data_IF_149250295616
#
_entry.id   IF_149250295616
#
_cell.length_a   1.000
_cell.length_b   1.000
_cell.length_c   1.000
_cell.angle_alpha   90.00
_cell.angle_beta   90.00
_cell.angle_gamma   90.00
#
_symmetry.space_group_name_H-M   'P 1'
#
loop_
_entity.id
_entity.type
_entity.pdbx_description
1 polymer ?
#
# COMPACT_ATOMS: atom_id res chain seq x y z
N UNK A 1 14.42 47.54 -26.72
CA UNK A 1 15.12 46.83 -28.45
C UNK A 1 16.64 47.18 -28.47
N UNK A 2 16.89 48.27 -28.67
CA UNK A 2 18.46 48.56 -28.79
C UNK A 2 19.70 47.78 -27.86
N UNK A 3 19.07 47.94 -25.96
CA UNK A 3 20.06 47.30 -25.52
C UNK A 3 19.95 45.63 -25.80
N UNK A 4 19.07 44.94 -26.35
CA UNK A 4 19.27 43.69 -26.79
C UNK A 4 20.05 43.51 -27.74
N UNK A 5 19.78 44.09 -28.61
CA UNK A 5 20.57 43.91 -30.09
C UNK A 5 22.20 44.31 -30.16
N UNK A 6 22.44 44.86 -29.25
CA UNK A 6 24.10 45.49 -28.91
C UNK A 6 24.47 44.01 -27.74
N UNK A 7 23.57 42.85 -27.23
CA UNK A 7 24.14 42.47 -26.38
C UNK A 7 24.10 41.52 -27.56
N UNK A 8 23.30 41.05 -28.10
CA UNK A 8 23.49 39.74 -29.34
C UNK A 8 23.92 39.95 -30.03
N UNK A 9 24.58 41.33 -30.57
CA UNK A 9 25.95 41.53 -31.20
C UNK A 9 27.32 41.23 -30.48
N UNK A 10 27.23 41.36 -29.24
CA UNK A 10 28.71 41.35 -28.27
C UNK A 10 28.96 40.05 -28.42
N UNK A 11 27.71 39.42 -27.24
CA UNK A 11 27.67 37.39 -27.70
C UNK A 11 28.15 36.54 -28.82
N UNK A 12 27.82 37.40 -29.96
CA UNK A 12 28.62 36.32 -30.99
C UNK A 12 30.13 36.96 -31.59
N UNK A 13 30.26 38.19 -30.95
CA UNK A 13 32.19 38.28 -31.45
C UNK A 13 32.21 37.60 -30.19
N UNK A 14 32.42 37.53 -28.97
CA UNK A 14 33.28 36.65 -27.91
C UNK A 14 32.39 35.88 -26.94
N UNK A 15 32.38 34.21 -27.45
CA UNK A 15 31.62 33.51 -26.79
C UNK A 15 31.95 32.85 -24.85
N UNK A 16 33.36 33.69 -24.84
CA UNK A 16 34.04 33.43 -23.23
C UNK A 16 32.40 34.37 -22.38
N UNK A 17 31.79 35.08 -22.11
CA UNK A 17 31.25 35.55 -20.85
C UNK A 17 29.81 34.24 -21.23
N UNK A 18 29.46 33.68 -22.58
CA UNK A 18 28.27 32.94 -22.51
C UNK A 18 28.94 31.35 -22.06
N UNK A 19 30.03 30.81 -22.23
CA UNK A 19 30.59 29.82 -21.22
C UNK A 19 30.39 29.61 -19.76
N UNK A 20 30.56 30.65 -19.18
CA UNK A 20 30.75 31.25 -17.56
C UNK A 20 29.32 31.72 -16.97
N UNK A 21 28.38 31.65 -17.92
CA UNK A 21 27.06 32.13 -17.60
C UNK A 21 26.13 30.63 -16.44
N UNK A 22 26.59 29.68 -17.62
CA UNK A 22 25.86 28.57 -16.65
C UNK A 22 25.51 28.13 -15.26
N UNK A 23 27.03 28.21 -14.99
CA UNK A 23 26.83 27.73 -13.43
C UNK A 23 26.34 28.50 -12.47
N UNK A 24 26.22 30.11 -12.99
CA UNK A 24 25.73 30.85 -12.24
C UNK A 24 24.09 30.91 -12.11
N UNK A 25 23.53 30.59 -13.91
CA UNK A 25 22.43 30.64 -13.88
C UNK A 25 21.88 29.10 -13.58
N UNK A 26 22.44 27.98 -13.41
CA UNK A 26 22.27 26.83 -12.80
C UNK A 26 22.10 27.40 -10.75
N UNK A 27 23.01 27.76 -10.05
CA UNK A 27 22.96 28.06 -9.44
C UNK A 27 22.14 28.90 -8.56
N UNK A 28 21.66 29.81 -9.19
CA UNK A 28 20.30 30.85 -9.27
C UNK A 28 18.95 29.68 -9.20
N UNK A 29 18.96 28.69 -10.60
CA UNK A 29 17.85 28.19 -10.54
C UNK A 29 17.88 27.14 -9.09
N UNK A 30 18.89 26.66 -8.95
CA UNK A 30 18.76 25.78 -7.68
C UNK A 30 18.45 26.51 -6.63
N UNK A 31 18.64 28.17 -6.02
CA UNK A 31 18.51 28.46 -5.18
C UNK A 31 17.13 28.97 -5.18
N UNK A 32 16.86 29.35 -6.54
CA UNK A 32 15.08 29.65 -6.69
C UNK A 32 14.36 28.45 -5.81
N UNK A 33 14.64 26.87 -6.34
CA UNK A 33 14.16 25.71 -6.24
C UNK A 33 13.95 25.66 -4.49
N UNK A 34 14.94 25.57 -3.61
CA UNK A 34 15.23 25.31 -2.37
C UNK A 34 14.18 26.61 -2.25
N UNK A 35 13.97 27.70 -2.51
CA UNK A 35 13.56 28.74 -1.61
C UNK A 35 11.82 28.46 -1.90
N UNK A 36 11.45 27.93 -3.34
CA UNK A 36 10.66 27.20 -3.51
C UNK A 36 9.22 25.44 -3.07
N UNK A 37 10.72 25.08 -2.46
CA UNK A 37 10.06 23.71 -1.24
C UNK A 37 10.11 24.33 0.09
N UNK A 38 10.65 25.32 0.50
CA UNK A 38 10.71 26.13 1.62
C UNK A 38 9.09 26.77 1.93
N UNK A 39 8.62 27.44 0.56
CA UNK A 39 7.31 27.74 1.17
C UNK A 39 6.39 26.90 0.37
N UNK A 40 6.37 25.73 -0.50
CA UNK A 40 5.75 24.38 0.16
C UNK A 40 4.81 24.06 1.64
N UNK A 41 5.40 23.88 2.68
CA UNK A 41 4.80 23.52 4.19
C UNK A 41 3.95 24.53 4.89
N UNK A 42 4.42 25.84 3.58
CA UNK A 42 3.06 26.90 4.60
C UNK A 42 1.65 27.16 4.29
N UNK A 43 0.83 27.69 4.88
CA UNK A 43 -0.77 27.15 5.39
C UNK A 43 -1.08 27.31 4.18
N UNK A 44 -0.99 28.20 3.30
CA UNK A 44 -1.74 29.14 2.31
C UNK A 44 -1.61 27.78 0.98
N UNK A 45 -0.42 26.58 0.91
CA UNK A 45 0.02 26.16 0.05
C UNK A 45 -0.47 24.48 0.35
N UNK A 46 -0.30 24.49 1.67
CA UNK A 46 -0.92 23.27 2.06
C UNK A 46 -2.54 23.05 2.20
N UNK A 47 -2.92 22.51 1.29
CA UNK A 47 -4.34 22.03 1.28
C UNK A 47 -4.53 20.85 1.99
N UNK A 48 -5.16 20.83 3.24
CA UNK A 48 -6.00 19.46 4.03
C UNK A 48 -6.29 18.40 3.03
N UNK A 49 -6.61 17.14 3.44
CA UNK A 49 -7.03 15.89 2.59
C UNK A 49 -7.70 16.51 1.89
N UNK A 50 -7.17 16.44 0.19
CA UNK A 50 -8.15 16.34 -0.90
C UNK A 50 -8.43 15.07 -1.65
N UNK A 51 -9.53 14.89 -1.88
CA UNK A 51 -10.07 13.61 -2.76
C UNK A 51 -10.40 14.04 -3.67
N UNK A 52 -9.44 13.86 -5.14
CA UNK A 52 -9.96 13.83 -6.35
C UNK A 52 -11.09 12.93 -6.83
N UNK A 53 -11.18 11.75 -6.24
CA UNK A 53 -11.76 11.09 -6.80
C UNK A 53 -13.14 10.87 -6.19
N UNK A 54 -14.49 10.82 -6.98
CA UNK A 54 -15.75 10.53 -6.28
C UNK A 54 -15.95 9.32 -5.36
N UNK A 55 -15.23 8.23 -6.38
CA UNK A 55 -15.58 6.97 -5.87
C UNK A 55 -15.38 6.48 -4.28
N UNK A 56 -13.91 7.35 -4.06
CA UNK A 56 -13.47 7.32 -2.44
C UNK A 56 -13.81 8.30 -1.72
N UNK A 57 -15.00 8.70 -2.09
CA UNK A 57 -15.44 9.88 -0.65
C UNK A 57 -15.65 9.22 0.37
N UNK A 58 -15.07 9.99 1.59
CA UNK A 58 -15.09 9.04 2.74
C UNK A 58 -16.88 9.73 3.75
N UNK A 59 -17.42 9.10 4.49
CA UNK A 59 -18.81 9.17 5.09
C UNK A 59 -20.00 9.36 4.29
N UNK A 60 -19.50 8.72 3.29
CA UNK A 60 -20.70 8.22 2.51
C UNK A 60 -21.61 6.77 2.71
N UNK A 61 -21.27 5.77 3.19
CA UNK A 61 -21.54 4.48 3.87
C UNK A 61 -21.19 4.38 4.77
N UNK A 62 -22.40 3.45 5.93
CA UNK A 62 -22.28 3.23 7.47
C UNK A 62 -21.66 1.79 6.92
N UNK A 63 -20.46 1.65 7.64
CA UNK A 63 -19.84 0.45 8.10
C UNK A 63 -20.70 -0.47 9.32
N UNK A 64 -21.13 -1.84 8.22
CA UNK A 64 -22.34 -2.33 9.43
C UNK A 64 -21.35 -3.81 9.77
N UNK A 65 -19.50 -3.31 9.86
CA UNK A 65 -18.39 -4.38 10.21
C UNK A 65 -18.21 -4.23 11.92
N UNK A 66 -19.36 -5.04 12.78
CA UNK A 66 -19.39 -4.44 14.17
C UNK A 66 -19.74 -5.56 15.01
N UNK A 67 -19.88 -5.25 15.90
CA UNK A 67 -20.52 -6.52 16.94
C UNK A 67 -20.22 -8.17 16.86
N UNK A 68 -21.31 -8.61 15.90
CA UNK A 68 -21.36 -9.94 15.45
C UNK A 68 -19.81 -10.53 14.50
N UNK A 69 -19.38 -9.43 13.86
CA UNK A 69 -18.49 -9.93 12.91
C UNK A 69 -17.16 -9.85 14.10
N UNK A 70 -16.73 -9.14 15.06
CA UNK A 70 -16.00 -9.37 16.17
C UNK A 70 -15.66 -10.63 16.58
N UNK A 71 -17.00 -11.41 17.01
CA UNK A 71 -16.99 -12.82 17.37
C UNK A 71 -16.11 -13.65 16.36
N UNK A 72 -17.10 -14.02 14.59
CA UNK A 72 -16.44 -14.70 13.97
C UNK A 72 -14.84 -14.29 13.56
N UNK A 73 -14.63 -12.91 13.80
CA UNK A 73 -12.93 -12.65 13.55
C UNK A 73 -11.96 -13.79 15.12
N UNK A 74 -12.65 -13.42 16.07
CA UNK A 74 -11.98 -14.23 17.27
C UNK A 74 -12.20 -15.80 16.99
N UNK A 75 -13.61 -16.14 16.74
CA UNK A 75 -13.43 -17.72 16.00
C UNK A 75 -12.26 -18.27 15.11
N UNK A 76 -11.97 -17.33 13.88
CA UNK A 76 -11.16 -17.62 12.80
C UNK A 76 -9.73 -17.60 13.34
N UNK A 77 -9.67 -16.71 14.20
CA UNK A 77 -8.27 -16.72 14.83
C UNK A 77 -8.00 -17.52 15.69
N UNK A 78 -8.59 -18.13 16.50
CA UNK A 78 -8.78 -19.31 17.01
C UNK A 78 -8.78 -20.68 16.35
N UNK A 79 -9.35 -20.94 15.35
CA UNK A 79 -9.37 -21.88 14.34
C UNK A 79 -7.61 -21.59 13.66
N UNK A 80 -7.44 -20.31 13.37
CA UNK A 80 -5.88 -20.84 12.16
C UNK A 80 -4.81 -20.55 13.75
N UNK A 81 -5.27 -20.37 15.08
CA UNK A 81 -3.93 -19.88 16.19
C UNK A 81 -3.55 -21.66 16.57
N UNK A 82 -4.78 -22.60 16.39
CA UNK A 82 -4.66 -24.00 16.24
C UNK A 82 -3.29 -25.06 15.26
N UNK A 83 -3.38 -24.39 14.31
CA UNK A 83 -2.43 -24.66 13.31
C UNK A 83 -0.87 -24.05 13.24
N UNK A 84 -1.06 -23.02 14.00
CA UNK A 84 -0.07 -22.05 13.60
C UNK A 84 1.31 -22.43 13.91
N UNK A 85 1.72 -23.50 14.71
CA UNK A 85 2.91 -24.37 14.60
C UNK A 85 3.06 -25.90 13.69
N UNK A 86 2.02 -26.15 13.47
CA UNK A 86 1.62 -27.09 11.81
C UNK A 86 2.63 -26.95 10.51
N UNK A 87 3.00 -28.04 10.02
CA UNK A 87 3.56 -27.75 8.75
C UNK A 87 2.51 -26.76 7.58
N UNK A 88 2.89 -26.40 6.75
CA UNK A 88 2.86 -24.88 6.02
C UNK A 88 1.83 -25.84 5.01
N UNK A 89 1.40 -26.86 4.73
CA UNK A 89 1.08 -28.09 3.73
C UNK A 89 -0.61 -28.24 4.36
N UNK A 90 -0.46 -28.52 5.81
CA UNK A 90 -1.48 -28.18 6.58
C UNK A 90 -2.28 -26.82 7.34
N UNK A 91 -1.66 -25.53 7.41
CA UNK A 91 -2.20 -24.41 7.15
C UNK A 91 -2.86 -23.99 5.87
N UNK A 92 -2.13 -24.12 5.06
CA UNK A 92 -2.60 -24.31 3.77
C UNK A 92 -4.33 -24.99 3.48
N UNK A 93 -4.46 -26.53 3.73
CA UNK A 93 -5.94 -26.97 3.69
C UNK A 93 -6.55 -26.32 4.74
N UNK A 94 -6.32 -25.86 5.89
CA UNK A 94 -6.82 -25.12 6.68
C UNK A 94 -7.70 -23.92 6.09
N UNK A 95 -6.64 -22.98 5.38
CA UNK A 95 -7.74 -21.78 4.94
C UNK A 95 -8.37 -21.97 3.81
N UNK A 96 -7.91 -22.92 2.81
CA UNK A 96 -8.53 -23.36 1.95
C UNK A 96 -10.10 -24.04 2.35
N UNK A 97 -9.95 -24.54 3.40
CA UNK A 97 -11.56 -24.85 4.22
C UNK A 97 -12.13 -24.02 4.64
N UNK A 98 -11.73 -23.16 5.00
CA UNK A 98 -12.82 -21.59 5.65
C UNK A 98 -12.99 -20.86 4.39
N UNK A 99 -12.26 -20.94 3.89
CA UNK A 99 -12.83 -20.26 2.00
C UNK A 99 -13.24 -20.73 1.62
N UNK A 100 -13.43 -22.34 1.37
CA UNK A 100 -14.86 -22.98 0.85
C UNK A 100 -15.80 -23.15 1.42
N UNK A 101 -15.82 -22.94 3.21
CA UNK A 101 -17.16 -22.70 3.82
C UNK A 101 -18.00 -21.93 3.84
N UNK A 102 -16.57 -20.63 3.20
CA UNK A 102 -17.29 -19.46 3.33
C UNK A 102 -18.16 -18.51 2.08
N UNK A 103 -18.23 -20.17 1.40
CA UNK A 103 -18.86 -20.53 -0.25
C UNK A 103 -18.13 -19.49 -1.02
N UNK A 104 -16.97 -19.49 -0.83
CA UNK A 104 -15.97 -19.09 -1.97
C UNK A 104 -14.94 -19.81 -3.14
N UNK A 105 -15.00 -19.37 -3.88
CA UNK A 105 -13.54 -20.00 -4.93
C UNK A 105 -12.31 -19.81 -4.59
N UNK A 106 -11.76 -21.00 -4.24
CA UNK A 106 -10.32 -20.87 -3.80
C UNK A 106 -9.10 -21.87 -5.01
N UNK A 107 -8.14 -20.93 -4.89
CA UNK A 107 -6.97 -21.86 -5.29
C UNK A 107 -5.89 -21.67 -4.62
N UNK A 108 -4.94 -22.72 -5.29
CA UNK A 108 -3.35 -22.39 -4.79
C UNK A 108 -2.38 -22.25 -5.62
N UNK A 109 -1.24 -21.81 -5.10
CA UNK A 109 0.14 -21.76 -6.23
C UNK A 109 1.47 -21.76 -5.61
N UNK A 110 1.87 -23.03 -6.09
CA UNK A 110 3.39 -23.20 -5.55
C UNK A 110 4.15 -22.72 -6.14
N UNK A 111 4.88 -21.95 -5.84
CA UNK A 111 5.88 -21.33 -6.40
C UNK A 111 7.60 -21.57 -5.69
N UNK A 112 8.90 -22.03 -6.51
CA UNK A 112 10.16 -21.84 -6.10
C UNK A 112 10.73 -20.17 -6.96
N UNK A 113 10.79 -19.47 -6.26
CA UNK A 113 11.10 -17.98 -6.22
C UNK A 113 12.66 -17.78 -5.79
N UNK A 114 12.93 -17.31 -6.81
CA UNK A 114 15.11 -17.43 -6.74
C UNK A 114 15.26 -15.91 -6.84
N UNK A 115 15.27 -15.42 -5.92
CA UNK A 115 15.80 -14.14 -5.67
C UNK A 115 16.95 -13.50 -4.42
N UNK A 116 17.82 -13.09 -5.32
CA UNK A 116 19.32 -12.88 -4.98
C UNK A 116 20.18 -13.99 -4.06
N UNK A 117 19.89 -14.84 -5.20
CA UNK A 117 21.00 -16.12 -4.87
C UNK A 117 20.34 -16.96 -3.87
N UNK A 118 18.98 -16.36 -3.37
CA UNK A 118 18.27 -17.36 -2.23
C UNK A 118 16.86 -18.11 -2.78
N UNK A 119 16.42 -19.05 -2.58
CA UNK A 119 15.37 -19.89 -3.21
C UNK A 119 14.21 -20.55 -1.84
N UNK A 120 13.71 -18.96 -2.44
CA UNK A 120 12.18 -19.00 -1.60
C UNK A 120 10.99 -19.68 -1.99
N UNK A 121 10.71 -20.99 -1.43
CA UNK A 121 9.73 -22.00 -1.86
C UNK A 121 8.68 -21.85 -0.90
N UNK A 122 7.12 -22.02 -1.41
CA UNK A 122 6.14 -21.68 -0.40
C UNK A 122 4.95 -21.79 -1.32
N UNK A 123 3.72 -22.07 -1.08
CA UNK A 123 2.35 -22.23 -1.62
C UNK A 123 1.31 -20.64 -1.28
N UNK A 124 0.73 -20.05 -1.88
CA UNK A 124 -0.03 -19.33 -1.75
C UNK A 124 -1.65 -19.85 -1.71
N UNK A 125 -2.51 -18.97 -1.02
CA UNK A 125 -3.56 -19.51 -0.74
C UNK A 125 -4.25 -18.42 -1.01
N UNK A 126 -5.51 -18.65 -2.49
CA UNK A 126 -6.10 -17.50 -2.50
C UNK A 126 -7.52 -17.38 -3.27
N UNK A 127 -8.60 -16.78 -2.98
CA UNK A 127 -9.96 -16.93 -3.33
C UNK A 127 -10.29 -15.20 -4.11
N UNK A 128 -11.23 -15.29 -5.15
CA UNK A 128 -12.04 -14.61 -5.78
C UNK A 128 -13.19 -14.35 -5.51
N UNK A 129 -13.89 -13.01 -4.83
CA UNK A 129 -15.44 -12.70 -5.04
C UNK A 129 -15.22 -11.68 -6.37
N UNK A 130 -16.56 -12.05 -6.93
CA UNK A 130 -16.74 -11.61 -8.56
C UNK A 130 -17.50 -10.74 -7.92
N UNK A 131 -17.94 -9.30 -8.51
CA UNK A 131 -18.58 -8.12 -8.05
C UNK A 131 -20.14 -8.16 -8.58
N UNK A 132 -21.02 -8.55 -7.87
CA UNK A 132 -22.35 -8.81 -8.31
C UNK A 132 -22.53 -7.39 -9.46
N UNK A 133 -21.89 -6.60 -9.37
CA UNK A 133 -22.85 -5.46 -10.18
C UNK A 133 -21.21 -4.73 -11.02
N UNK A 134 -20.20 -5.71 -10.96
CA UNK A 134 -19.38 -5.53 -11.71
C UNK A 134 -19.20 -6.19 -13.25
N UNK A 135 -18.13 -5.32 -14.26
CA UNK A 135 -18.00 -6.64 -15.18
C UNK A 135 -17.01 -7.46 -15.10
N UNK A 136 -16.43 -7.73 -14.16
CA UNK A 136 -15.06 -8.37 -13.74
C UNK A 136 -13.87 -8.29 -14.62
N UNK A 137 -13.94 -6.59 -15.11
CA UNK A 137 -12.75 -5.93 -15.50
C UNK A 137 -12.00 -5.12 -14.89
N UNK A 138 -12.04 -5.60 -13.45
CA UNK A 138 -11.25 -4.32 -12.33
C UNK A 138 -11.25 -5.51 -10.85
N UNK A 139 -9.87 -5.46 -10.11
CA UNK A 139 -10.13 -6.08 -8.89
C UNK A 139 -9.07 -5.45 -8.25
N UNK A 140 -9.31 -5.53 -6.90
CA UNK A 140 -8.49 -5.19 -5.64
C UNK A 140 -8.23 -6.21 -4.83
N UNK A 141 -6.57 -6.36 -4.51
CA UNK A 141 -6.17 -7.46 -3.63
C UNK A 141 -6.16 -7.00 -2.36
N UNK A 142 -6.84 -7.88 -1.65
CA UNK A 142 -6.82 -7.96 -0.08
C UNK A 142 -5.52 -9.00 0.14
N UNK A 143 -3.80 -8.47 0.83
CA UNK A 143 -3.17 -9.49 1.28
C UNK A 143 -2.88 -9.36 2.39
N UNK A 144 -2.68 -10.26 2.94
CA UNK A 144 -2.14 -10.95 4.56
C UNK A 144 -1.37 -12.20 4.28
N UNK A 145 0.29 -11.67 4.74
CA UNK A 145 1.04 -12.63 5.29
C UNK A 145 1.11 -13.57 6.60
N UNK A 146 1.22 -14.92 6.52
CA UNK A 146 1.69 -15.71 7.60
C UNK A 146 2.24 -14.86 8.65
N UNK A 147 3.42 -14.60 7.69
CA UNK A 147 4.79 -14.04 9.08
C UNK A 147 4.59 -12.82 8.28
N UNK A 148 4.52 -11.87 9.17
CA UNK A 148 5.15 -10.71 8.78
C UNK A 148 6.75 -10.19 8.29
N UNK A 149 6.92 -9.26 7.62
CA UNK A 149 8.36 -8.84 7.36
C UNK A 149 9.21 -9.20 8.02
N UNK A 150 8.67 -9.01 9.69
CA UNK A 150 9.80 -9.54 10.78
C UNK A 150 10.18 -11.26 11.22
N UNK A 151 9.13 -11.79 10.22
CA UNK A 151 8.93 -12.95 10.64
C UNK A 151 7.96 -13.26 11.75
N UNK A 152 7.51 -12.43 12.52
CA UNK A 152 6.00 -12.39 13.38
C UNK A 152 4.88 -13.10 12.93
N UNK A 153 4.70 -13.91 13.57
CA UNK A 153 3.19 -14.29 13.10
C UNK A 153 2.10 -13.38 13.16
N UNK A 154 1.42 -13.50 11.92
CA UNK A 154 0.33 -12.68 11.58
C UNK A 154 -1.15 -12.62 11.88
N UNK A 155 -1.55 -13.76 12.66
CA UNK A 155 -2.61 -14.19 12.71
C UNK A 155 -3.95 -13.50 13.07
N UNK A 156 -3.62 -12.42 13.66
CA UNK A 156 -4.75 -11.44 13.12
C UNK A 156 -4.97 -10.70 12.02
N UNK A 157 -3.94 -10.91 11.25
CA UNK A 157 -4.05 -9.95 9.82
C UNK A 157 -4.87 -11.21 9.13
N UNK A 158 -4.61 -12.42 9.30
CA UNK A 158 -5.24 -13.20 8.38
C UNK A 158 -6.35 -13.83 8.47
N UNK A 159 -6.45 -13.77 10.20
CA UNK A 159 -8.28 -13.64 10.86
C UNK A 159 -9.34 -12.55 9.98
N UNK A 160 -8.33 -11.21 9.65
CA UNK A 160 -9.10 -10.15 9.26
C UNK A 160 -9.76 -10.45 7.86
N UNK A 161 -8.34 -10.75 6.81
CA UNK A 161 -8.62 -11.30 5.70
C UNK A 161 -10.01 -12.47 5.57
N UNK A 162 -9.90 -13.31 6.19
CA UNK A 162 -11.03 -14.33 6.39
C UNK A 162 -12.31 -13.85 6.92
N UNK A 163 -12.31 -12.76 7.95
CA UNK A 163 -13.42 -12.56 8.35
C UNK A 163 -13.81 -11.53 7.25
N UNK A 164 -13.14 -10.83 6.46
CA UNK A 164 -13.82 -9.67 5.47
C UNK A 164 -13.93 -10.10 4.01
N UNK A 165 -13.43 -11.71 4.12
CA UNK A 165 -14.47 -12.40 3.00
C UNK A 165 -15.05 -12.97 2.77
N UNK A 166 -15.52 -13.17 4.08
CA UNK A 166 -17.00 -13.35 4.27
C UNK A 166 -18.33 -12.88 4.75
N UNK A 167 -17.67 -11.47 5.16
CA UNK A 167 -18.87 -10.18 5.50
C UNK A 167 -18.91 -10.22 3.45
N UNK A 168 -17.89 -9.81 2.98
CA UNK A 168 -18.09 -8.90 1.52
C UNK A 168 -19.07 -10.48 0.66
N UNK A 169 -18.51 -11.35 0.47
CA UNK A 169 -19.51 -12.28 -0.06
C UNK A 169 -20.71 -12.19 0.51
N UNK A 170 -21.18 -11.81 1.25
CA UNK A 170 -23.00 -10.93 1.53
C UNK A 170 -23.35 -10.17 1.13
N UNK A 171 -22.64 -9.19 0.72
CA UNK A 171 -22.75 -8.13 0.03
C UNK A 171 -22.88 -8.32 -1.29
N UNK A 172 -24.04 -7.35 -1.76
CA UNK A 172 -24.36 -7.16 -3.07
C UNK A 172 -24.01 -5.50 -3.91
N UNK A 173 -23.06 -5.09 -3.23
CA UNK A 173 -22.52 -3.90 -3.78
C UNK A 173 -21.65 -3.40 -4.76
N UNK A 174 -20.81 -4.50 -4.16
CA UNK A 174 -18.99 -4.51 -5.11
C UNK A 174 -19.34 -4.10 -6.69
N UNK A 175 -18.68 -3.13 -7.00
CA UNK A 175 -18.31 -3.33 -8.42
C UNK A 175 -17.18 -3.64 -9.22
N UNK A 176 -16.06 -4.12 -8.30
CA UNK A 176 -14.86 -4.44 -8.71
C UNK A 176 -14.74 -6.05 -7.84
N UNK A 177 -14.24 -6.69 -8.45
CA UNK A 177 -13.96 -8.25 -7.96
C UNK A 177 -12.58 -7.42 -7.20
N UNK A 178 -12.80 -8.39 -6.06
CA UNK A 178 -11.89 -8.20 -4.32
C UNK A 178 -11.34 -10.07 -4.87
N UNK A 179 -9.55 -9.85 -4.52
CA UNK A 179 -9.11 -11.30 -4.37
C UNK A 179 -8.25 -11.29 -3.45
N UNK A 180 -8.62 -12.64 -2.39
CA UNK A 180 -8.11 -12.56 -1.13
C UNK A 180 -6.62 -13.52 -1.07
N UNK A 181 -5.73 -12.45 -0.91
CA UNK A 181 -4.37 -13.30 -1.33
C UNK A 181 -3.81 -13.94 0.37
N UNK A 182 -3.20 -14.90 0.45
CA UNK A 182 -2.75 -15.33 1.75
C UNK A 182 -1.22 -16.09 1.07
N UNK A 183 -0.47 -15.08 1.81
CA UNK A 183 1.09 -15.83 1.55
C UNK A 183 1.52 -16.52 2.47
N UNK A 184 2.34 -17.35 2.66
CA UNK A 184 3.68 -17.93 3.35
C UNK A 184 4.35 -16.63 4.04
N UNK A 185 4.54 -15.57 3.27
CA UNK A 185 5.79 -14.58 3.87
C UNK A 185 5.80 -13.11 2.89
N UNK A 186 5.62 -11.86 3.49
CA UNK A 186 5.18 -11.04 3.33
C UNK A 186 5.50 -10.51 1.76
N UNK A 187 6.63 -10.85 1.07
CA UNK A 187 7.95 -10.90 -0.03
C UNK A 187 7.35 -11.74 -1.57
N UNK A 188 8.14 -13.03 -1.04
CA UNK A 188 8.16 -13.96 -1.79
C UNK A 188 6.99 -14.28 -2.45
N UNK A 189 5.73 -14.77 -1.69
CA UNK A 189 4.89 -15.20 -2.28
C UNK A 189 3.81 -14.23 -2.88
N UNK A 190 4.06 -12.79 -2.38
CA UNK A 190 2.76 -11.89 -3.30
C UNK A 190 4.27 -11.81 -4.09
N UNK A 191 4.90 -11.24 -4.33
CA UNK A 191 6.26 -11.41 -5.76
C UNK A 191 5.67 -12.96 -6.83
N UNK A 192 5.77 -13.64 -6.29
CA UNK A 192 5.55 -15.20 -7.28
C UNK A 192 3.95 -14.86 -7.44
N UNK A 193 3.21 -14.31 -6.97
CA UNK A 193 1.98 -14.68 -6.71
C UNK A 193 1.81 -13.44 -8.42
N UNK A 194 1.86 -12.24 -8.18
CA UNK A 194 2.14 -10.90 -9.01
C UNK A 194 2.44 -10.94 -10.19
N UNK A 195 3.88 -11.51 -10.07
CA UNK A 195 4.46 -12.36 -11.84
C UNK A 195 3.81 -13.21 -12.49
N UNK A 196 2.54 -14.42 -11.50
CA UNK A 196 2.02 -15.32 -12.26
C UNK A 196 0.80 -14.40 -12.66
N UNK A 197 0.57 -13.70 -12.37
CA UNK A 197 -1.28 -13.07 -12.45
C UNK A 197 -0.97 -12.37 -13.98
N UNK A 198 -0.03 -11.59 -13.96
CA UNK A 198 0.88 -10.74 -15.33
C UNK A 198 1.34 -11.88 -16.58
N UNK A 199 1.25 -13.23 -15.82
CA UNK A 199 1.91 -14.09 -17.06
C UNK A 199 3.35 -13.84 -17.24
N UNK A 200 4.02 -13.33 -16.56
CA UNK A 200 5.64 -12.84 -16.10
C UNK A 200 6.63 -13.83 -15.45
N UNK A 201 5.84 -14.99 -15.04
CA UNK A 201 6.62 -15.98 -13.75
C UNK A 201 7.69 -16.72 -14.73
N UNK A 202 8.49 -17.32 -13.76
CA UNK A 202 9.64 -18.32 -14.66
C UNK A 202 8.60 -19.31 -14.16
N UNK A 203 9.32 -20.70 -14.89
CA UNK A 203 8.93 -22.12 -15.52
C UNK A 203 8.78 -22.68 -13.79
N UNK A 204 9.71 -22.16 -12.72
CA UNK A 204 9.71 -22.55 -11.15
C UNK A 204 8.52 -21.95 -10.48
N UNK A 205 7.64 -21.23 -10.82
CA UNK A 205 6.05 -20.85 -10.52
C UNK A 205 4.92 -21.22 -11.27
N UNK A 206 4.32 -21.97 -10.35
CA UNK A 206 2.76 -22.22 -11.24
C UNK A 206 2.02 -21.06 -11.28
N UNK A 207 1.56 -21.69 -12.58
CA UNK A 207 0.54 -20.38 -13.69
C UNK A 207 -1.02 -20.52 -12.65
N UNK A 208 -1.77 -19.17 -12.34
CA UNK A 208 -2.83 -19.45 -11.53
C UNK A 208 -3.81 -19.54 -11.95
N UNK A 209 -5.15 -20.37 -11.67
CA UNK A 209 -5.81 -21.40 -12.07
C UNK A 209 -7.17 -20.20 -12.08
N UNK A 210 -7.03 -19.41 -11.17
CA UNK A 210 -7.82 -18.58 -11.10
C UNK A 210 -7.33 -17.14 -11.86
N UNK A 211 -8.11 -16.45 -11.97
CA UNK A 211 -7.51 -14.62 -12.51
C UNK A 211 -8.65 -13.99 -12.54
N UNK A 212 -8.82 -12.89 -12.38
CA UNK A 212 -10.01 -11.49 -12.50
C UNK A 212 -9.40 -10.54 -13.51
N UNK A 213 -10.04 -9.51 -13.08
CA UNK A 213 -9.89 -8.39 -13.89
C UNK A 213 -8.63 -7.25 -13.60
N UNK A 214 -8.07 -6.33 -14.16
CA UNK A 214 -6.80 -5.66 -13.71
C UNK A 214 -6.99 -5.21 -12.72
N UNK A 215 -5.64 -5.28 -11.48
CA UNK A 215 -5.40 -5.17 -11.00
C UNK A 215 -5.30 -3.29 -10.30
N UNK A 216 -6.53 -2.52 -9.63
CA UNK A 216 -6.26 -1.07 -9.73
C UNK A 216 -6.03 -0.63 -8.32
N UNK A 217 -5.48 -2.10 -7.62
CA UNK A 217 -4.96 -1.63 -5.95
C UNK A 217 -5.05 -2.73 -4.68
N UNK A 218 -3.77 -2.43 -4.42
CA UNK A 218 -3.63 -3.92 -3.41
C UNK A 218 -4.08 -3.01 -1.69
N UNK A 219 -4.20 -3.90 -1.10
CA UNK A 219 -3.93 -3.42 0.32
C UNK A 219 -3.50 -4.74 1.18
N UNK A 220 -2.38 -4.48 2.31
CA UNK A 220 -1.65 -5.90 2.87
C UNK A 220 -2.07 -5.34 4.07
N UNK A 221 -2.20 -6.19 5.38
CA UNK A 221 -2.71 -6.52 6.55
C UNK A 221 -1.30 -6.70 7.04
N UNK A 222 -0.80 -5.68 7.69
CA UNK A 222 -0.12 -7.09 9.14
C UNK A 222 -0.20 -6.36 10.24
N UNK A 223 -1.03 -7.02 11.25
CA UNK A 223 -1.27 -7.05 11.95
C UNK A 223 -0.95 -8.34 13.27
N UNK A 224 0.16 -8.02 13.58
CA UNK A 224 0.65 -9.44 14.41
C UNK A 224 0.87 -9.25 15.95
N UNK A 225 0.06 -8.21 16.65
CA UNK A 225 -0.01 -7.70 18.36
C UNK A 225 -1.74 -8.18 18.10
N UNK A 226 -1.55 -8.64 19.89
CA UNK A 226 -3.18 -8.81 20.27
C UNK A 226 -3.47 -7.85 21.21
N UNK A 227 -2.96 -6.51 21.10
CA UNK A 227 -2.93 -5.23 21.93
C UNK A 227 -4.26 -4.28 21.58
N UNK A 228 -4.52 -3.56 22.04
CA UNK A 228 -5.34 -1.83 21.55
C UNK A 228 -4.53 -1.59 21.41
N UNK A 229 -4.73 -0.05 19.96
CA UNK A 229 -3.93 0.58 19.70
C UNK A 229 -4.20 2.03 19.36
N UNK A 230 -3.73 2.87 19.62
CA UNK A 230 -4.50 4.32 19.98
C UNK A 230 -3.97 4.97 18.51
N UNK A 231 -3.03 4.55 17.58
CA UNK A 231 -3.09 5.20 16.21
C UNK A 231 -2.89 4.66 15.08
N UNK A 232 -3.28 4.55 13.81
CA UNK A 232 -2.39 4.28 12.95
C UNK A 232 -1.85 4.61 12.49
N UNK A 233 -0.72 4.09 11.45
CA UNK A 233 0.60 4.76 10.94
C UNK A 233 0.26 4.25 9.85
N UNK A 234 0.30 5.38 8.44
CA UNK A 234 0.36 5.03 7.30
C UNK A 234 1.50 5.78 6.44
N UNK A 235 2.57 4.64 6.26
CA UNK A 235 3.55 4.84 5.26
C UNK A 235 3.14 4.68 3.85
N UNK A 236 3.45 5.49 2.76
CA UNK A 236 3.13 5.51 1.39
C UNK A 236 4.52 5.95 0.67
N UNK A 237 5.46 4.82 0.86
CA UNK A 237 7.04 4.82 0.66
C UNK A 237 6.42 3.55 -0.74
N UNK A 238 6.70 3.60 -2.49
CA UNK A 238 6.86 3.00 -3.01
C UNK A 238 8.16 2.71 -3.66
N UNK A 239 8.49 1.24 -4.28
CA UNK A 239 9.35 1.02 -5.19
C UNK A 239 9.90 2.30 -6.05
N UNK A 240 11.50 2.60 -6.00
CA UNK A 240 11.75 3.43 -6.78
C UNK A 240 10.89 5.04 -6.95
N UNK A 241 10.42 5.31 -5.82
CA UNK A 241 9.91 6.56 -5.40
C UNK A 241 8.12 6.93 -6.33
N UNK A 242 7.90 5.33 -6.33
CA UNK A 242 6.22 5.80 -6.63
C UNK A 242 5.48 5.78 -5.55
N UNK A 243 4.66 6.33 -5.80
CA UNK A 243 3.62 7.09 -4.49
C UNK A 243 2.33 6.44 -5.06
N UNK A 244 1.75 5.94 -3.56
CA UNK A 244 0.46 4.75 -4.09
C UNK A 244 -1.07 5.84 -4.49
N UNK A 245 -2.11 5.79 -4.70
CA UNK A 245 -3.01 6.94 -5.56
C UNK A 245 -3.20 7.86 -3.84
N UNK A 246 -2.79 8.76 -3.88
CA UNK A 246 -3.60 9.79 -3.02
C UNK A 246 -4.63 10.16 -2.13
N UNK A 247 -5.71 9.81 -3.44
CA UNK A 247 -6.77 9.75 -2.42
C UNK A 247 -7.47 8.60 -1.89
N UNK A 248 -7.11 7.21 -2.00
CA UNK A 248 -6.69 5.67 -1.25
C UNK A 248 -5.80 6.17 0.28
N UNK A 249 -5.27 7.38 0.49
CA UNK A 249 -4.57 7.63 1.45
C UNK A 249 -5.53 9.07 2.06
N UNK A 250 -5.69 9.96 1.28
CA UNK A 250 -6.63 10.46 1.93
C UNK A 250 -8.00 10.09 2.95
N UNK A 251 -8.90 8.86 2.10
CA UNK A 251 -9.54 8.20 2.40
C UNK A 251 -9.11 7.52 3.59
N UNK A 252 -8.56 6.58 3.78
CA UNK A 252 -7.64 5.98 5.35
C UNK A 252 -7.50 6.80 6.33
N UNK A 253 -7.00 8.54 6.05
CA UNK A 253 -6.44 9.30 6.95
C UNK A 253 -8.51 10.05 7.59
N UNK A 254 -8.65 9.91 6.66
CA UNK A 254 -10.43 10.97 6.72
C UNK A 254 -11.46 9.30 7.46
N UNK A 255 -11.34 8.64 7.48
CA UNK A 255 -11.70 7.52 8.09
C UNK A 255 -11.59 7.45 9.55
N UNK A 256 -9.93 7.34 9.45
CA UNK A 256 -9.43 7.02 11.05
C UNK A 256 -9.62 8.25 12.24
N UNK A 257 -9.59 9.52 11.45
CA UNK A 257 -9.20 10.62 12.20
C UNK A 257 -10.83 11.26 12.71
N UNK A 258 -11.98 11.13 11.07
CA UNK A 258 -13.10 11.70 11.27
C UNK A 258 -14.23 10.56 12.22
N UNK A 259 -14.47 9.45 11.34
CA UNK A 259 -14.99 8.06 11.90
C UNK A 259 -14.85 7.35 12.97
N UNK A 260 -13.71 6.66 13.43
CA UNK A 260 -13.53 6.12 13.93
C UNK A 260 -12.64 6.88 15.34
N UNK A 261 -11.92 8.19 15.17
CA UNK A 261 -11.74 9.05 16.32
C UNK A 261 -10.05 8.65 17.07
N UNK A 262 -9.57 7.47 15.44
CA UNK A 262 -8.34 7.17 15.41
C UNK A 262 -7.20 7.80 15.02
N UNK A 263 -5.97 8.28 15.74
CA UNK A 263 -5.20 9.11 15.34
C UNK A 263 -4.37 8.89 13.91
N UNK A 264 -4.59 9.05 12.49
CA UNK A 264 -3.73 8.83 11.59
C UNK A 264 -2.60 9.65 11.67
N UNK A 265 -1.46 8.88 11.90
CA UNK A 265 -0.29 9.31 12.04
C UNK A 265 0.67 8.75 10.50
N UNK A 266 1.40 10.10 10.36
CA UNK A 266 2.34 9.57 8.62
C UNK A 266 3.78 10.03 8.56
N UNK A 267 4.38 9.34 8.10
CA UNK A 267 5.57 9.09 7.98
C UNK A 267 6.72 9.20 9.64
N UNK A 268 5.81 8.77 10.22
CA UNK A 268 6.88 8.24 11.45
C UNK A 268 7.19 9.73 12.61
N UNK A 269 5.98 10.49 11.88
CA UNK A 269 5.29 12.03 12.72
C UNK A 269 5.13 11.51 13.66
N UNK A 270 4.60 10.68 14.82
CA UNK A 270 4.22 10.55 16.26
C UNK A 270 3.73 11.68 17.06
N UNK A 271 4.15 12.88 16.78
CA UNK A 271 3.81 14.38 17.71
C UNK A 271 3.97 15.01 16.44
N UNK A 272 2.62 15.26 15.66
CA UNK A 272 2.62 16.38 14.97
C UNK A 272 1.54 17.30 15.36
N UNK A 273 2.02 18.57 15.64
CA UNK A 273 1.52 19.68 15.93
C UNK A 273 0.94 20.92 14.67
N UNK A 274 0.90 20.56 13.49
CA UNK A 274 1.22 21.10 12.39
C UNK A 274 1.69 22.35 12.18
N UNK A 275 2.82 22.39 12.45
CA UNK A 275 3.75 23.76 12.60
C UNK A 275 4.15 23.95 11.77
N UNK A 276 4.59 24.58 10.92
CA UNK A 276 5.57 25.25 9.61
C UNK A 276 6.58 24.21 10.19
N UNK A 277 7.49 24.01 11.36
CA UNK A 277 8.34 22.79 11.40
C UNK A 277 8.50 21.47 11.34
N UNK A 278 6.97 21.31 11.61
CA UNK A 278 6.80 19.78 11.51
C UNK A 278 6.50 19.37 10.12
N UNK A 279 5.48 20.09 9.49
CA UNK A 279 5.29 20.28 7.99
C UNK A 279 6.76 19.96 6.80
N UNK A 280 7.48 20.96 7.41
CA UNK A 280 8.47 20.97 6.85
C UNK A 280 9.38 19.43 7.26
N UNK A 281 9.89 19.07 7.82
CA UNK A 281 10.06 17.93 8.62
C UNK A 281 9.33 16.49 7.84
N UNK A 282 8.32 16.46 8.03
CA UNK A 282 7.17 15.60 7.46
C UNK A 282 7.90 15.25 5.92
N UNK A 283 7.71 17.02 4.90
CA UNK A 283 8.04 16.76 3.74
C UNK A 283 9.31 16.17 3.24
N UNK A 284 10.60 16.76 4.25
CA UNK A 284 12.00 16.16 3.75
C UNK A 284 12.15 14.86 3.92
N UNK A 285 11.40 14.26 4.99
CA UNK A 285 11.72 12.75 5.68
C UNK A 285 11.09 11.89 4.47
N UNK A 286 9.86 12.49 3.81
CA UNK A 286 9.50 11.46 2.75
C UNK A 286 10.44 11.76 1.59
N UNK A 287 10.38 12.96 0.99
CA UNK A 287 11.35 12.97 0.28
C UNK A 287 12.62 12.54 0.05
N UNK A 288 13.57 12.38 1.22
CA UNK A 288 14.79 11.45 2.21
C UNK A 288 14.33 9.98 1.99
N UNK A 289 13.86 9.61 2.42
CA UNK A 289 13.17 8.07 2.33
C UNK A 289 12.27 7.51 0.41
N UNK A 290 11.81 8.21 0.20
CA UNK A 290 11.79 8.18 -1.50
C UNK A 290 13.22 8.11 -2.62
N UNK A 291 13.98 9.40 -2.07
CA UNK A 291 15.51 9.43 -3.06
C UNK A 291 16.19 8.31 -2.56
N UNK A 292 16.31 7.70 -1.26
CA UNK A 292 16.81 6.61 -0.66
C UNK A 292 16.42 5.55 -1.22
N UNK A 293 15.25 5.49 -1.31
CA UNK A 293 14.66 3.63 -1.87
C UNK A 293 14.95 2.91 -0.64
N UNK A 294 14.83 3.53 0.43
CA UNK A 294 14.70 2.42 1.54
C UNK A 294 13.14 2.45 2.04
N UNK A 295 12.92 0.89 1.42
CA UNK A 295 11.32 0.37 1.24
C UNK A 295 11.50 0.20 2.92
N UNK A 296 10.81 1.13 4.15
CA UNK A 296 10.60 1.05 5.84
C UNK A 296 8.74 0.74 5.27
N UNK A 297 8.78 -0.63 5.48
CA UNK A 297 7.44 -1.02 6.24
C UNK A 297 6.02 -0.04 5.64
N UNK A 298 5.44 -1.00 4.89
CA UNK A 298 3.82 -0.17 4.26
C UNK A 298 2.69 -0.21 5.00
N UNK A 299 2.59 -0.94 6.76
CA UNK A 299 1.69 -0.22 7.78
C UNK A 299 2.61 -0.97 8.92
N UNK A 300 2.90 -0.01 9.75
CA UNK A 300 2.85 0.39 11.62
C UNK A 300 2.14 0.58 11.80
N UNK A 301 1.09 -0.19 12.75
CA UNK A 301 0.24 0.27 13.61
C UNK A 301 1.24 0.47 15.31
N UNK A 302 0.76 1.39 15.67
CA UNK A 302 1.73 1.58 16.94
C UNK A 302 0.71 1.40 18.12
N UNK A 303 1.05 1.18 19.08
CA UNK A 303 0.14 1.22 20.19
C UNK A 303 0.32 2.23 20.81
#
# INVERSE_FOLDING_TARGET
MALISDLILRLRRDPRPLSKLPPYLSALLILVGIIWLLLLPLNEYSRQTYISENALLPGQVHTYFSGSEQNIFRGYRQEIEAVKDAEYDVVSQKLQSIFRESGLKVATQKYDYRSAGNVYSGQNVYSIIQAPRGDGTEAIVLVAAWKTIKGEPNLNGVALALTLARYFKRWSLWSKDIIFLITPDSRSGAQAWIDAYHDMHPPSVEPLPLKSGALQGALAFEYPFDHRFESIHIVYDGVNGQLPNLDLFNTAVSISNGQMGIRAELQEMWNHDDSYKMRLQTMVRGMMRQGLGTLERIFQVQC
#
